data_IF_851346006668
#
_entry.id   IF_851346006668
#
_cell.length_a   1.000
_cell.length_b   1.000
_cell.length_c   1.000
_cell.angle_alpha   90.00
_cell.angle_beta   90.00
_cell.angle_gamma   90.00
#
_symmetry.space_group_name_H-M   'P 1'
#
loop_
_entity.id
_entity.type
_entity.pdbx_description
1 polymer ?
#
# COMPACT_ATOMS: atom_id res chain seq x y z
N UNK A 1 -36.44 -2.80 -8.14
CA UNK A 1 -37.94 -2.14 -7.78
C UNK A 1 -38.40 -3.19 -5.80
N UNK A 2 -37.69 -2.92 -5.29
CA UNK A 2 -37.72 -3.99 -3.75
C UNK A 2 -37.25 -2.98 -2.59
N UNK A 3 -38.68 -1.66 -2.43
CA UNK A 3 -38.61 -1.21 -1.51
C UNK A 3 -39.88 -1.16 -0.86
N UNK A 4 -40.84 -1.57 -1.31
CA UNK A 4 -41.70 -0.72 -1.56
C UNK A 4 -43.06 -2.00 -0.21
N UNK A 5 -42.82 -3.01 0.17
CA UNK A 5 -43.26 -3.85 1.24
C UNK A 5 -42.88 -3.60 2.52
N UNK A 6 -41.35 -3.13 2.93
CA UNK A 6 -40.90 -2.78 4.09
C UNK A 6 -41.87 -1.56 4.47
N UNK A 7 -42.02 -0.41 3.91
CA UNK A 7 -42.63 0.75 4.06
C UNK A 7 -43.61 1.07 4.16
N UNK A 8 -44.82 -0.33 3.76
CA UNK A 8 -46.26 -0.77 4.19
C UNK A 8 -46.09 -1.34 5.36
N UNK A 9 -45.28 -1.94 6.08
CA UNK A 9 -45.77 -2.85 7.45
C UNK A 9 -45.14 -1.40 8.26
N UNK A 10 -44.66 -0.22 8.15
CA UNK A 10 -44.12 0.31 8.96
C UNK A 10 -45.13 1.41 9.37
N UNK A 11 -45.76 1.66 8.24
CA UNK A 11 -47.59 2.53 8.24
C UNK A 11 -48.05 1.72 9.17
N UNK A 12 -48.39 0.21 8.82
CA UNK A 12 -49.57 -0.34 9.48
C UNK A 12 -48.90 -0.47 11.52
N UNK A 13 -48.16 -0.69 11.30
CA UNK A 13 -47.94 -0.72 12.58
C UNK A 13 -47.51 0.47 13.63
N UNK A 14 -47.59 1.85 12.72
CA UNK A 14 -47.51 2.71 13.43
C UNK A 14 -49.14 3.14 13.45
N UNK A 15 -49.96 2.74 12.71
CA UNK A 15 -51.08 3.13 13.16
C UNK A 15 -52.27 2.50 14.41
N UNK A 16 -51.28 1.20 14.09
CA UNK A 16 -51.88 0.62 16.07
C UNK A 16 -51.25 1.00 17.23
N UNK A 17 -50.05 1.65 16.70
CA UNK A 17 -49.67 2.48 18.33
C UNK A 17 -50.54 3.33 18.67
N UNK A 18 -50.77 4.57 17.61
CA UNK A 18 -51.65 5.53 17.62
C UNK A 18 -52.87 5.28 18.08
N UNK A 19 -53.76 4.35 17.37
CA UNK A 19 -54.96 4.05 18.20
C UNK A 19 -55.08 3.32 19.64
N UNK A 20 -53.67 2.67 19.86
CA UNK A 20 -53.55 2.31 21.38
C UNK A 20 -53.19 2.80 22.43
N UNK A 21 -53.04 4.05 21.82
CA UNK A 21 -52.64 5.64 22.66
C UNK A 21 -53.89 6.15 22.73
N UNK A 22 -54.76 6.19 21.70
CA UNK A 22 -56.29 6.57 21.40
C UNK A 22 -57.18 6.29 22.58
N UNK A 23 -57.17 5.09 22.89
CA UNK A 23 -57.79 3.87 23.63
C UNK A 23 -57.64 4.56 25.16
N UNK A 24 -56.51 5.01 24.89
CA UNK A 24 -55.66 4.98 26.84
C UNK A 24 -56.39 6.44 27.11
N UNK A 25 -57.09 7.41 26.51
CA UNK A 25 -57.29 8.43 27.09
C UNK A 25 -58.81 8.98 27.74
N UNK A 26 -59.61 7.51 27.70
CA UNK A 26 -60.94 7.52 28.17
C UNK A 26 -61.06 7.07 29.94
N UNK A 27 -60.53 6.82 30.48
CA UNK A 27 -60.75 6.46 31.96
C UNK A 27 -60.94 8.01 32.72
N UNK A 28 -62.45 8.08 32.61
CA UNK A 28 -63.04 9.00 33.53
C UNK A 28 -62.68 8.97 34.97
N UNK A 29 -61.91 10.41 35.73
CA UNK A 29 -61.39 9.97 36.93
C UNK A 29 -62.53 10.75 38.15
N UNK A 30 -63.18 9.18 38.18
CA UNK A 30 -63.70 8.69 39.14
C UNK A 30 -63.26 8.97 40.52
N UNK A 31 -63.31 9.11 41.70
CA UNK A 31 -62.32 9.34 42.64
C UNK A 31 -63.36 8.43 44.05
N UNK A 32 -63.18 7.45 44.38
CA UNK A 32 -63.65 6.38 45.52
C UNK A 32 -63.19 6.62 46.10
N UNK A 33 -64.01 7.20 47.61
CA UNK A 33 -63.64 7.32 49.35
C UNK A 33 -64.46 6.17 49.91
N UNK A 34 -63.93 5.70 50.91
CA UNK A 34 -64.26 4.73 51.38
C UNK A 34 -64.36 4.84 52.81
N UNK A 35 -65.92 4.92 53.56
CA UNK A 35 -65.85 5.40 54.66
C UNK A 35 -67.36 4.30 55.53
N UNK A 36 -66.89 3.81 56.52
CA UNK A 36 -68.12 3.37 56.93
C UNK A 36 -68.60 2.02 56.24
N UNK A 37 -68.18 1.27 55.58
CA UNK A 37 -68.49 0.16 55.08
C UNK A 37 -68.95 0.89 53.16
N UNK A 38 -69.53 2.28 53.20
CA UNK A 38 -70.54 2.31 51.97
C UNK A 38 -69.43 3.05 50.71
N UNK A 39 -69.55 2.99 50.08
CA UNK A 39 -68.46 3.71 48.70
C UNK A 39 -69.03 4.69 48.26
N UNK A 40 -68.38 5.76 48.34
CA UNK A 40 -68.58 7.55 47.83
C UNK A 40 -68.44 7.67 46.48
N UNK A 41 -68.77 8.18 45.38
CA UNK A 41 -67.93 8.52 44.78
C UNK A 41 -67.77 10.65 44.48
N UNK A 42 -66.74 10.90 44.54
CA UNK A 42 -66.80 12.08 44.06
C UNK A 42 -66.34 12.97 42.71
N UNK A 43 -67.46 13.58 42.50
CA UNK A 43 -67.23 14.13 40.87
C UNK A 43 -67.65 15.47 40.94
N UNK A 44 -67.18 16.58 40.35
CA UNK A 44 -67.14 17.89 40.17
C UNK A 44 -67.96 18.45 41.68
N UNK A 45 -67.04 18.66 42.72
CA UNK A 45 -67.74 18.89 44.29
C UNK A 45 -68.88 18.21 44.93
N UNK A 46 -69.76 16.99 44.04
CA UNK A 46 -70.75 16.13 44.46
C UNK A 46 -70.18 14.98 44.93
N UNK A 47 -71.27 14.42 45.88
CA UNK A 47 -70.96 13.58 46.37
C UNK A 47 -72.15 12.25 45.90
N UNK A 48 -71.85 11.41 45.61
CA UNK A 48 -72.91 10.06 44.75
C UNK A 48 -72.81 9.05 45.27
N UNK A 49 -73.31 8.28 46.03
CA UNK A 49 -73.71 6.81 46.65
C UNK A 49 -74.69 6.44 45.68
N UNK A 50 -74.16 4.99 45.39
CA UNK A 50 -74.99 4.02 44.27
C UNK A 50 -75.36 5.36 42.93
N UNK A 51 -74.83 6.21 42.57
CA UNK A 51 -75.27 7.29 41.17
C UNK A 51 -76.27 8.59 41.90
N UNK A 52 -76.65 8.34 42.94
CA UNK A 52 -77.41 9.42 43.55
C UNK A 52 -77.05 10.24 44.18
N UNK A 53 -76.96 11.51 44.10
CA UNK A 53 -76.27 12.98 44.56
C UNK A 53 -77.60 12.92 45.43
N UNK A 54 -76.46 12.68 47.42
CA UNK A 54 -76.45 12.85 48.45
C UNK A 54 -75.75 14.01 49.22
N UNK A 55 -75.24 14.94 48.02
CA UNK A 55 -74.67 16.26 48.41
C UNK A 55 -75.22 16.70 50.15
N UNK A 56 -76.57 16.75 49.31
CA UNK A 56 -77.47 17.52 50.73
C UNK A 56 -78.04 17.06 51.56
N UNK A 57 -78.34 15.43 51.90
CA UNK A 57 -78.60 14.98 52.67
C UNK A 57 -77.48 14.21 53.72
N UNK A 58 -75.90 14.98 53.57
CA UNK A 58 -75.09 14.21 54.43
C UNK A 58 -74.57 15.23 55.26
N UNK A 59 -74.47 14.71 56.56
CA UNK A 59 -74.21 16.06 57.52
C UNK A 59 -72.82 16.67 57.28
N UNK A 60 -72.87 17.88 57.48
CA UNK A 60 -71.77 19.00 57.16
C UNK A 60 -70.42 18.16 57.47
N UNK A 61 -70.32 17.52 58.86
CA UNK A 61 -68.88 17.12 59.10
C UNK A 61 -68.52 15.58 58.56
N UNK A 62 -69.25 14.84 57.42
CA UNK A 62 -69.15 13.59 57.15
C UNK A 62 -68.82 14.39 55.63
N UNK A 63 -69.39 15.16 54.62
CA UNK A 63 -69.43 15.75 53.70
C UNK A 63 -67.60 16.23 53.51
N UNK A 64 -67.16 16.91 54.77
CA UNK A 64 -65.97 17.62 54.74
C UNK A 64 -64.67 16.44 55.03
N UNK A 65 -65.07 15.44 55.72
CA UNK A 65 -64.51 14.26 55.70
C UNK A 65 -64.21 13.77 54.02
N UNK A 66 -64.97 13.66 53.73
CA UNK A 66 -64.92 12.67 52.46
C UNK A 66 -64.35 13.73 51.10
N UNK A 67 -64.33 14.60 50.65
CA UNK A 67 -63.82 16.01 50.36
C UNK A 67 -62.52 15.88 51.07
N UNK A 68 -62.11 16.12 52.10
CA UNK A 68 -60.16 15.81 52.75
C UNK A 68 -60.47 14.45 52.45
N UNK A 69 -60.40 13.34 52.19
CA UNK A 69 -60.18 11.97 51.47
C UNK A 69 -59.65 12.11 50.58
N UNK A 70 -60.59 12.24 49.57
CA UNK A 70 -60.50 12.54 48.30
C UNK A 70 -59.70 13.71 47.37
N UNK A 71 -59.18 14.64 48.28
CA UNK A 71 -58.10 15.51 47.84
C UNK A 71 -56.92 14.88 48.75
N UNK A 72 -56.82 14.46 49.14
CA UNK A 72 -55.55 13.47 50.02
C UNK A 72 -55.30 12.23 48.55
N UNK A 73 -56.33 11.42 48.45
CA UNK A 73 -56.36 10.49 47.36
C UNK A 73 -55.59 11.18 45.90
N UNK A 74 -55.90 12.13 46.04
CA UNK A 74 -55.98 12.82 44.46
C UNK A 74 -54.17 13.45 44.03
N UNK A 75 -53.77 13.79 45.96
CA UNK A 75 -52.42 14.33 45.76
C UNK A 75 -51.83 12.85 45.70
N UNK A 76 -52.21 12.10 47.02
CA UNK A 76 -50.72 10.72 46.35
C UNK A 76 -50.91 9.91 44.85
N UNK A 77 -52.13 10.27 44.03
CA UNK A 77 -51.82 9.73 42.54
C UNK A 77 -51.00 10.71 42.16
N UNK A 78 -51.00 12.06 42.19
CA UNK A 78 -50.46 12.51 41.52
C UNK A 78 -48.49 12.75 41.71
N UNK A 79 -48.49 12.38 43.34
CA UNK A 79 -47.05 12.10 43.84
C UNK A 79 -46.73 10.72 42.60
N UNK A 80 -47.69 9.77 43.25
CA UNK A 80 -47.23 8.23 42.64
C UNK A 80 -46.88 8.57 41.14
N UNK A 81 -47.94 9.48 40.52
CA UNK A 81 -47.92 9.34 38.84
C UNK A 81 -46.18 9.90 38.86
N UNK A 82 -45.96 10.99 39.25
CA UNK A 82 -44.19 11.99 39.09
C UNK A 82 -42.96 11.11 39.45
N UNK A 83 -43.87 10.53 40.71
CA UNK A 83 -42.48 9.15 41.29
C UNK A 83 -42.12 8.40 40.07
N UNK A 84 -43.10 7.55 39.20
CA UNK A 84 -43.17 6.87 37.96
C UNK A 84 -42.57 7.53 36.88
N UNK A 85 -43.02 8.19 36.54
CA UNK A 85 -42.35 9.26 35.45
C UNK A 85 -41.20 9.51 35.88
N UNK A 86 -40.45 9.78 37.25
CA UNK A 86 -39.19 10.26 37.26
C UNK A 86 -38.34 8.39 37.35
N UNK A 87 -38.76 7.64 37.80
CA UNK A 87 -38.35 6.14 37.92
C UNK A 87 -38.30 5.77 36.50
N UNK A 88 -39.36 5.80 35.63
CA UNK A 88 -39.22 5.70 34.16
C UNK A 88 -37.91 6.46 33.33
N UNK A 89 -37.75 7.88 33.79
CA UNK A 89 -37.16 8.84 33.01
C UNK A 89 -35.55 8.38 33.47
N UNK A 90 -35.76 8.08 34.64
CA UNK A 90 -34.15 7.30 35.43
C UNK A 90 -33.64 5.92 34.61
N UNK A 91 -34.52 5.28 34.47
CA UNK A 91 -34.54 4.00 33.76
C UNK A 91 -34.07 4.05 32.13
N UNK A 92 -34.58 5.01 31.78
CA UNK A 92 -34.29 5.45 29.94
C UNK A 92 -33.23 6.31 29.94
N UNK A 93 -32.59 7.19 31.34
CA UNK A 93 -31.38 7.26 31.06
C UNK A 93 -30.04 6.53 31.50
N UNK A 94 -30.43 5.39 32.33
CA UNK A 94 -29.50 4.56 32.59
C UNK A 94 -29.37 3.20 31.29
N UNK A 95 -30.48 3.03 30.58
CA UNK A 95 -30.23 2.22 29.22
C UNK A 95 -29.36 3.06 28.26
N UNK A 96 -29.90 4.10 28.60
CA UNK A 96 -28.51 5.15 27.61
C UNK A 96 -27.34 5.15 27.99
N UNK A 97 -26.94 5.21 28.96
CA UNK A 97 -25.78 4.95 29.62
C UNK A 97 -24.98 3.93 28.98
N UNK A 98 -25.67 2.34 29.59
CA UNK A 98 -25.25 1.68 29.35
C UNK A 98 -25.29 1.08 27.75
N UNK A 99 -25.47 2.08 26.95
CA UNK A 99 -25.55 1.71 25.06
C UNK A 99 -24.73 2.77 24.91
N UNK A 100 -24.26 3.62 25.39
CA UNK A 100 -22.78 4.32 25.22
C UNK A 100 -21.12 3.60 25.64
N UNK A 101 -21.81 2.97 26.92
CA UNK A 101 -20.31 2.89 26.96
C UNK A 101 -20.02 0.90 26.77
N UNK A 102 -20.79 0.20 26.00
CA UNK A 102 -21.21 -1.16 25.26
C UNK A 102 -20.87 -0.30 23.81
N UNK A 103 -20.95 0.79 23.41
CA UNK A 103 -20.72 1.00 22.24
C UNK A 103 -19.40 1.77 22.19
N UNK A 104 -19.24 2.12 23.06
CA UNK A 104 -17.46 2.67 23.82
C UNK A 104 -16.43 1.56 23.49
N UNK A 105 -16.66 0.43 24.23
CA UNK A 105 -16.02 -0.66 24.45
C UNK A 105 -15.85 -1.43 23.01
N UNK A 106 -16.77 -1.41 22.52
CA UNK A 106 -16.73 -1.85 21.04
C UNK A 106 -15.66 -1.41 19.57
N UNK A 107 -15.75 -0.03 20.14
CA UNK A 107 -15.16 0.74 18.77
C UNK A 107 -13.69 1.21 19.26
N UNK A 108 -13.12 1.15 21.08
CA UNK A 108 -12.03 0.64 21.12
C UNK A 108 -11.37 -0.38 20.86
N UNK A 109 -12.31 -1.75 21.28
CA UNK A 109 -11.64 -3.03 20.44
C UNK A 109 -11.67 -2.98 19.25
N UNK A 110 -12.38 -2.45 18.37
CA UNK A 110 -11.96 -2.18 16.73
C UNK A 110 -10.95 -1.63 16.50
N UNK A 111 -10.61 0.01 17.75
CA UNK A 111 -9.23 0.76 16.91
C UNK A 111 -8.04 -0.46 16.90
N UNK A 112 -8.10 -1.04 18.44
CA UNK A 112 -7.21 -2.38 18.90
C UNK A 112 -6.97 -3.04 17.90
N UNK A 113 -7.63 -3.81 16.93
CA UNK A 113 -7.85 -4.89 16.32
C UNK A 113 -6.90 -4.23 14.91
N UNK A 114 -7.34 -3.32 14.78
CA UNK A 114 -6.86 -2.17 13.77
C UNK A 114 -5.60 -2.52 14.01
N UNK A 115 -5.02 -1.39 15.14
CA UNK A 115 -3.94 -1.04 15.35
C UNK A 115 -2.97 -2.65 15.03
N UNK A 116 -3.07 -3.48 15.74
CA UNK A 116 -2.39 -4.71 15.62
C UNK A 116 -2.25 -4.84 14.17
N UNK A 117 -3.39 -5.31 13.12
CA UNK A 117 -3.14 -5.08 11.71
C UNK A 117 -1.88 -4.44 11.50
N UNK A 118 -1.93 -3.52 11.74
CA UNK A 118 -1.09 -2.24 10.59
C UNK A 118 0.45 -2.54 11.49
N UNK A 119 0.28 -3.12 12.67
CA UNK A 119 1.99 -3.47 13.01
C UNK A 119 2.49 -4.86 12.27
N UNK A 120 1.15 -5.48 11.96
CA UNK A 120 1.94 -7.04 11.52
C UNK A 120 2.24 -6.65 9.90
N UNK A 121 1.35 -5.99 9.22
CA UNK A 121 1.57 -5.55 8.01
C UNK A 121 3.00 -4.90 7.40
N UNK A 122 3.39 -3.90 8.33
CA UNK A 122 4.46 -2.82 8.95
C UNK A 122 5.91 -4.10 8.86
N UNK A 123 5.54 -4.92 9.62
CA UNK A 123 6.82 -5.83 9.88
C UNK A 123 6.97 -6.74 8.86
N UNK A 124 5.59 -7.66 8.62
CA UNK A 124 5.93 -8.20 6.91
C UNK A 124 6.82 -7.21 6.08
N UNK A 125 6.22 -6.18 5.63
CA UNK A 125 6.85 -4.94 4.85
C UNK A 125 8.38 -5.07 4.92
N UNK A 126 8.88 -4.59 6.20
CA UNK A 126 9.84 -4.39 6.19
C UNK A 126 10.57 -6.02 6.68
N UNK A 127 10.45 -6.78 6.74
CA UNK A 127 11.16 -8.52 6.05
C UNK A 127 11.33 -8.42 4.73
N UNK A 128 10.37 -8.08 3.99
CA UNK A 128 10.46 -8.28 2.12
C UNK A 128 11.53 -6.90 2.31
N UNK A 129 11.45 -5.93 2.33
CA UNK A 129 12.37 -5.08 2.14
C UNK A 129 13.62 -5.48 2.32
N UNK A 130 14.18 -6.13 3.83
CA UNK A 130 15.46 -6.77 4.36
C UNK A 130 15.92 -7.91 2.86
N UNK A 131 15.07 -8.93 2.62
CA UNK A 131 15.30 -10.09 1.82
C UNK A 131 15.40 -9.42 0.38
N UNK A 132 15.02 -8.30 0.00
CA UNK A 132 15.20 -7.36 -0.72
C UNK A 132 16.97 -7.03 -1.25
N UNK A 133 16.92 -6.43 -0.10
CA UNK A 133 17.98 -5.78 0.00
C UNK A 133 19.32 -6.72 -0.16
N UNK A 134 19.37 -8.31 0.42
CA UNK A 134 19.88 -8.89 0.63
C UNK A 134 20.41 -9.93 -0.52
N UNK A 135 18.91 -9.74 -1.59
CA UNK A 135 19.28 -10.02 -2.68
C UNK A 135 19.99 -9.35 -3.73
N UNK A 136 19.79 -7.73 -3.49
CA UNK A 136 20.50 -7.27 -4.53
C UNK A 136 22.12 -6.99 -4.00
N UNK A 137 22.68 -6.90 -2.80
CA UNK A 137 23.92 -7.03 -2.14
C UNK A 137 24.59 -8.92 -3.02
N UNK A 138 23.65 -9.51 -2.60
CA UNK A 138 24.42 -10.74 -3.47
C UNK A 138 24.86 -11.01 -4.70
N UNK A 139 23.53 -10.29 -5.75
CA UNK A 139 24.02 -10.14 -7.12
C UNK A 139 25.03 -9.04 -7.02
N UNK A 140 25.10 -8.00 -6.61
CA UNK A 140 25.92 -6.90 -6.31
C UNK A 140 27.48 -7.53 -6.37
N UNK A 141 27.74 -8.10 -5.70
CA UNK A 141 28.66 -8.83 -5.49
C UNK A 141 29.13 -9.67 -6.34
N UNK A 142 28.41 -10.48 -7.33
CA UNK A 142 28.77 -11.48 -8.32
C UNK A 142 29.08 -10.58 -9.38
N UNK A 143 28.70 -9.63 -9.76
CA UNK A 143 28.66 -8.22 -10.74
C UNK A 143 30.38 -7.85 -11.24
N UNK A 144 30.26 -7.55 -9.86
CA UNK A 144 31.64 -6.88 -9.05
C UNK A 144 33.21 -7.90 -9.54
N UNK A 145 32.92 -9.58 -8.79
CA UNK A 145 33.47 -10.37 -9.40
C UNK A 145 33.81 -10.50 -10.46
N UNK A 146 32.76 -10.76 -11.57
CA UNK A 146 32.44 -10.85 -12.96
C UNK A 146 33.27 -9.47 -13.77
N UNK A 147 33.28 -8.31 -13.77
CA UNK A 147 33.57 -7.45 -13.90
C UNK A 147 35.60 -7.33 -13.79
N UNK A 148 35.37 -7.90 -12.55
CA UNK A 148 37.06 -7.81 -12.55
C UNK A 148 37.67 -9.30 -13.21
N UNK A 149 36.93 -10.32 -13.50
CA UNK A 149 37.58 -11.15 -14.48
C UNK A 149 37.66 -10.61 -15.88
N UNK A 150 36.17 -9.65 -16.13
CA UNK A 150 36.43 -9.16 -17.29
C UNK A 150 37.29 -8.65 -18.35
N UNK A 151 37.93 -7.41 -16.95
CA UNK A 151 39.08 -6.66 -16.75
C UNK A 151 40.22 -7.24 -17.44
N UNK A 152 40.50 -7.61 -16.72
CA UNK A 152 41.99 -9.00 -16.48
C UNK A 152 41.86 -9.60 -17.77
N UNK A 153 41.08 -10.10 -18.53
CA UNK A 153 40.66 -10.80 -19.86
C UNK A 153 40.90 -9.79 -20.46
N UNK A 154 40.49 -8.85 -20.71
CA UNK A 154 40.85 -7.64 -21.66
C UNK A 154 42.04 -6.91 -21.56
N UNK A 155 42.90 -6.66 -20.34
CA UNK A 155 43.96 -6.34 -20.16
C UNK A 155 45.34 -7.30 -20.51
N UNK A 156 44.82 -8.66 -20.87
CA UNK A 156 45.60 -9.82 -21.10
C UNK A 156 45.37 -9.87 -22.66
N UNK A 157 44.56 -9.62 -23.58
CA UNK A 157 44.09 -9.89 -24.82
C UNK A 157 44.73 -8.29 -25.54
N UNK A 158 45.02 -7.04 -24.73
CA UNK A 158 44.94 -5.46 -25.42
C UNK A 158 46.67 -6.18 -25.55
N UNK A 159 46.85 -6.64 -24.16
CA UNK A 159 48.72 -7.05 -23.95
C UNK A 159 49.41 -7.90 -25.48
N UNK A 160 48.35 -8.77 -25.52
CA UNK A 160 48.77 -9.78 -26.85
C UNK A 160 48.52 -8.78 -28.27
N UNK A 161 47.37 -8.07 -28.37
CA UNK A 161 47.11 -7.29 -29.71
C UNK A 161 48.08 -6.53 -29.24
N UNK A 162 48.91 -5.55 -28.56
CA UNK A 162 49.74 -4.68 -28.70
C UNK A 162 51.48 -5.35 -29.47
N UNK A 163 51.39 -6.73 -29.04
CA UNK A 163 52.87 -7.58 -28.89
C UNK A 163 52.71 -8.21 -30.72
N UNK A 164 51.32 -8.59 -31.05
CA UNK A 164 50.83 -8.60 -32.18
C UNK A 164 51.06 -7.45 -33.49
N UNK A 165 50.50 -6.78 -32.91
CA UNK A 165 50.50 -5.44 -34.01
C UNK A 165 52.25 -4.81 -34.38
N UNK A 166 53.18 -4.70 -33.21
CA UNK A 166 54.49 -4.79 -32.87
C UNK A 166 55.40 -5.70 -33.79
N UNK A 167 55.20 -6.98 -33.85
CA UNK A 167 55.96 -8.31 -34.60
C UNK A 167 55.09 -8.00 -36.44
N UNK A 168 53.83 -8.04 -36.50
CA UNK A 168 53.54 -7.39 -37.85
C UNK A 168 54.47 -6.12 -38.16
N UNK A 169 54.48 -5.35 -37.83
CA UNK A 169 54.72 -3.84 -38.24
C UNK A 169 56.92 -4.32 -38.10
N UNK A 170 57.08 -4.78 -37.60
CA UNK A 170 58.60 -5.53 -37.92
C UNK A 170 58.62 -6.67 -38.99
N UNK A 171 57.84 -7.42 -39.28
CA UNK A 171 58.03 -8.30 -40.06
C UNK A 171 57.70 -7.38 -41.43
N UNK A 172 56.62 -6.37 -41.41
CA UNK A 172 56.55 -5.71 -42.94
C UNK A 172 57.86 -4.73 -43.44
N UNK A 173 58.61 -3.91 -42.26
CA UNK A 173 59.57 -3.48 -42.44
C UNK A 173 60.29 -4.16 -43.47
N UNK A 174 61.08 -5.49 -42.58
CA UNK A 174 61.77 -6.22 -42.97
C UNK A 174 61.74 -7.05 -44.55
N UNK A 175 60.12 -6.95 -44.99
CA UNK A 175 59.60 -7.20 -46.41
C UNK A 175 60.05 -6.24 -47.23
N UNK A 176 59.56 -5.14 -47.08
CA UNK A 176 59.62 -3.98 -47.72
C UNK A 176 61.37 -3.87 -47.90
N UNK A 177 62.24 -3.97 -46.75
CA UNK A 177 63.55 -3.89 -47.01
C UNK A 177 64.23 -4.92 -47.93
N UNK A 178 63.14 -6.48 -47.88
CA UNK A 178 63.88 -7.17 -48.72
C UNK A 178 63.13 -6.84 -50.43
N UNK A 179 61.77 -6.77 -50.44
CA UNK A 179 61.66 -6.07 -51.45
C UNK A 179 62.56 -4.99 -52.06
N UNK A 180 62.84 -4.13 -51.41
CA UNK A 180 63.88 -3.06 -52.03
C UNK A 180 65.40 -3.50 -52.55
N UNK A 181 66.00 -4.17 -51.47
CA UNK A 181 67.18 -5.59 -51.84
C UNK A 181 66.93 -5.77 -53.64
N UNK A 182 66.02 -6.66 -53.52
CA UNK A 182 65.88 -7.49 -54.88
C UNK A 182 65.79 -6.96 -55.90
N UNK A 183 64.31 -5.45 -55.83
CA UNK A 183 64.40 -5.21 -57.01
C UNK A 183 65.52 -4.01 -57.50
N UNK A 184 66.67 -3.60 -56.33
CA UNK A 184 67.87 -3.16 -56.66
C UNK A 184 69.08 -3.91 -57.60
N UNK A 185 68.93 -5.15 -56.71
CA UNK A 185 69.81 -6.53 -57.60
C UNK A 185 69.15 -6.68 -58.84
N UNK A 186 68.48 -6.45 -58.85
CA UNK A 186 67.12 -7.35 -60.59
C UNK A 186 67.85 -6.44 -61.44
N UNK A 187 67.25 -4.73 -61.02
CA UNK A 187 67.98 -3.25 -62.09
C UNK A 187 69.54 -3.50 -62.27
N UNK A 188 70.39 -3.79 -61.09
CA UNK A 188 71.46 -4.13 -61.77
C UNK A 188 72.08 -5.34 -62.53
N UNK A 189 71.28 -6.16 -62.76
CA UNK A 189 71.49 -7.28 -63.60
C UNK A 189 71.11 -6.85 -64.82
N UNK A 190 70.02 -6.83 -64.90
CA UNK A 190 69.28 -5.77 -66.30
C UNK A 190 70.18 -5.31 -66.68
N UNK A 191 70.70 -4.18 -66.09
CA UNK A 191 71.49 -2.83 -66.84
C UNK A 191 72.75 -3.51 -67.26
N UNK A 192 73.14 -4.32 -66.16
CA UNK A 192 74.73 -5.26 -66.82
C UNK A 192 74.58 -6.29 -67.99
N UNK A 193 73.20 -7.07 -67.88
CA UNK A 193 73.26 -7.89 -68.85
C UNK A 193 72.78 -7.12 -70.39
N UNK A 194 72.25 -5.73 -70.22
CA UNK A 194 71.86 -4.51 -71.13
C UNK A 194 73.28 -4.04 -72.14
N UNK A 195 74.51 -4.25 -71.27
CA UNK A 195 75.72 -3.02 -71.64
C UNK A 195 76.58 -4.67 -72.19
N UNK A 196 76.07 -5.43 -71.74
CA UNK A 196 77.43 -6.34 -72.24
C UNK A 196 76.64 -7.21 -73.30
N UNK A 197 75.65 -6.92 -73.73
CA UNK A 197 75.06 -7.49 -74.69
C UNK A 197 75.03 -6.60 -75.74
N UNK A 198 75.39 -5.04 -75.40
CA UNK A 198 75.55 -3.92 -76.26
C UNK A 198 77.31 -3.99 -76.90
N UNK A 199 78.07 -5.07 -76.17
CA UNK A 199 79.56 -4.94 -76.52
C UNK A 199 80.22 -3.63 -76.11
N UNK A 200 79.67 -3.01 -74.94
CA UNK A 200 80.12 -1.56 -74.11
C UNK A 200 81.19 -1.53 -73.00
N UNK A 201 81.13 -2.83 -72.66
CA UNK A 201 82.12 -3.59 -71.60
C UNK A 201 83.29 -3.46 -71.93
N UNK A 202 84.40 -2.54 -71.44
CA UNK A 202 86.23 -3.17 -71.28
C UNK A 202 86.43 -4.37 -70.16
N UNK A 203 87.13 -6.04 -70.37
CA UNK A 203 87.56 -6.48 -69.09
C UNK A 203 87.74 -6.05 -68.01
N UNK A 204 87.42 -4.98 -67.95
CA UNK A 204 87.83 -4.18 -65.90
C UNK A 204 86.77 -3.38 -65.64
N UNK A 205 85.71 -3.12 -66.40
CA UNK A 205 84.49 -2.58 -66.27
C UNK A 205 83.84 -3.90 -65.91
N UNK A 206 83.80 -5.07 -66.85
CA UNK A 206 83.24 -6.02 -66.87
C UNK A 206 83.30 -6.90 -64.96
N UNK A 207 84.43 -6.52 -64.60
CA UNK A 207 85.15 -6.48 -62.98
C UNK A 207 84.28 -6.36 -62.15
N UNK A 208 84.42 -4.95 -62.53
CA UNK A 208 83.57 -3.66 -61.31
C UNK A 208 81.92 -4.07 -61.09
N UNK A 209 81.99 -4.71 -62.48
CA UNK A 209 80.44 -4.97 -62.61
C UNK A 209 80.06 -6.11 -61.93
N UNK A 210 80.54 -6.91 -61.54
CA UNK A 210 80.49 -8.36 -61.46
C UNK A 210 80.28 -8.05 -59.96
N UNK A 211 81.21 -7.34 -58.99
CA UNK A 211 81.52 -7.04 -57.83
C UNK A 211 80.40 -6.29 -57.14
N UNK A 212 79.90 -5.26 -58.29
CA UNK A 212 78.85 -4.65 -57.73
C UNK A 212 77.57 -5.50 -57.68
N UNK A 213 77.86 -6.43 -58.29
CA UNK A 213 76.34 -7.29 -58.32
C UNK A 213 76.34 -8.21 -56.96
N UNK A 214 77.54 -8.71 -57.43
CA UNK A 214 78.00 -9.34 -55.74
C UNK A 214 77.50 -8.65 -54.17
N UNK A 215 78.05 -7.50 -54.56
CA UNK A 215 77.51 -6.87 -53.12
C UNK A 215 76.26 -6.28 -53.38
N UNK A 216 75.64 -6.43 -53.91
CA UNK A 216 74.23 -5.95 -54.29
C UNK A 216 73.07 -7.42 -53.72
N UNK A 217 74.02 -8.79 -54.65
CA UNK A 217 73.51 -9.95 -53.91
C UNK A 217 73.72 -10.56 -52.44
N UNK A 218 74.84 -9.89 -51.63
CA UNK A 218 74.76 -9.70 -50.20
C UNK A 218 74.15 -9.05 -49.53
N UNK A 219 73.60 -7.81 -50.44
CA UNK A 219 72.66 -7.37 -49.38
C UNK A 219 70.64 -7.95 -49.60
N UNK A 220 70.82 -8.37 -50.26
CA UNK A 220 69.79 -9.38 -50.37
C UNK A 220 69.82 -10.71 -49.90
N UNK A 221 70.55 -11.46 -49.46
CA UNK A 221 71.13 -12.35 -48.91
C UNK A 221 70.64 -11.97 -46.96
N UNK A 222 71.78 -10.90 -46.90
CA UNK A 222 71.40 -10.18 -45.79
C UNK A 222 70.34 -9.46 -44.78
N UNK A 223 68.97 -9.21 -46.10
CA UNK A 223 67.72 -9.39 -45.95
C UNK A 223 67.09 -10.07 -45.88
N UNK A 224 67.21 -10.98 -46.90
CA UNK A 224 66.49 -12.10 -46.18
C UNK A 224 66.65 -13.39 -45.31
N UNK A 225 67.66 -13.01 -44.67
CA UNK A 225 68.41 -13.92 -43.35
C UNK A 225 67.58 -13.30 -42.35
N UNK A 226 67.21 -11.79 -42.45
CA UNK A 226 66.67 -10.72 -41.29
C UNK A 226 65.16 -11.40 -41.01
N UNK A 227 64.61 -11.63 -41.92
CA UNK A 227 63.01 -12.04 -42.03
C UNK A 227 62.30 -12.99 -41.77
#
# INVERSE_FOLDING_TARGET
MCLNNEHKNIIKMKYYIILLFLGLSLTTFAQEVTKEGKIYEVKNEKIFLDGQDVTETLNLEQRTLIFKEAAAISEKMKLEELAKKKAEEAKLEAEKVKKAEAQAKLEAEKVKKEEEKVLKDAERAKKEEEKALKKKEDVAKKLEKENKKAIKAQKKAEKAQKKAEKAIKKKEKLQKNFEKAESSLEKGQKKYEKLKGKGKLSPEDEKKWLEKLEKLSEKVTKAKRKL
#
